data_IF_679356338550
#
_entry.id   IF_679356338550
#
_cell.length_a   1.000
_cell.length_b   1.000
_cell.length_c   1.000
_cell.angle_alpha   90.00
_cell.angle_beta   90.00
_cell.angle_gamma   90.00
#
_symmetry.space_group_name_H-M   'P 1'
#
loop_
_entity.id
_entity.type
_entity.pdbx_description
1 polymer ?
#
# COMPACT_ATOMS: atom_id res chain seq x y z
N UNK A 1 -13.32 3.66 -10.84
CA UNK A 1 -13.70 4.39 -9.13
C UNK A 1 -12.37 4.85 -8.93
N UNK A 2 -12.32 5.25 -7.40
CA UNK A 2 -10.49 5.73 -6.88
C UNK A 2 -10.83 4.93 -5.32
N UNK A 3 -10.01 4.85 -4.88
CA UNK A 3 -9.78 4.60 -3.40
C UNK A 3 -8.59 5.83 -3.15
N UNK A 4 -9.36 6.12 -1.93
CA UNK A 4 -8.37 6.80 -1.24
C UNK A 4 -8.42 6.58 0.24
N UNK A 5 -7.55 6.72 0.99
CA UNK A 5 -7.33 7.12 2.47
C UNK A 5 -7.65 5.43 3.14
N UNK A 6 -6.44 4.32 2.81
CA UNK A 6 -6.53 3.10 3.17
C UNK A 6 -5.94 2.96 4.90
N UNK A 7 -6.74 2.30 5.81
CA UNK A 7 -6.46 1.87 6.63
C UNK A 7 -6.84 0.09 6.98
N UNK A 8 -5.12 -0.02 7.58
CA UNK A 8 -5.20 -1.63 7.87
C UNK A 8 -5.09 -1.27 9.25
N UNK A 9 -5.78 -2.14 10.30
CA UNK A 9 -6.12 -2.39 11.80
C UNK A 9 -6.50 -3.94 12.18
N UNK A 10 -5.81 -4.57 13.22
CA UNK A 10 -6.37 -5.96 13.59
C UNK A 10 -7.74 -5.82 14.43
N UNK A 11 -8.68 -7.01 14.06
CA UNK A 11 -9.79 -6.67 15.20
C UNK A 11 -9.44 -7.76 16.67
N UNK A 12 -9.90 -7.06 17.38
CA UNK A 12 -9.91 -8.15 19.17
C UNK A 12 -9.81 -9.43 18.14
N UNK A 13 -10.43 -10.05 17.66
CA UNK A 13 -10.46 -11.57 17.23
C UNK A 13 -9.36 -11.97 16.36
N UNK A 14 -8.49 -11.36 15.96
CA UNK A 14 -6.95 -11.43 15.00
C UNK A 14 -7.96 -11.76 13.56
N UNK A 15 -8.23 -10.51 13.10
CA UNK A 15 -8.42 -10.54 11.39
C UNK A 15 -8.10 -9.47 11.32
N UNK A 16 -7.80 -8.94 9.89
CA UNK A 16 -7.13 -7.62 9.55
C UNK A 16 -8.54 -7.52 9.04
N UNK A 17 -8.42 -6.28 9.48
CA UNK A 17 -9.67 -4.77 8.89
C UNK A 17 -9.48 -3.89 8.11
N UNK A 18 -9.45 -3.89 6.98
CA UNK A 18 -9.64 -2.73 5.89
C UNK A 18 -10.29 -1.87 5.76
N UNK A 19 -10.51 -0.46 6.27
CA UNK A 19 -10.98 0.53 6.13
C UNK A 19 -10.72 1.04 5.21
N UNK A 20 -11.59 2.11 4.12
CA UNK A 20 -11.10 3.08 3.30
C UNK A 20 -12.21 3.43 2.30
N UNK A 21 -12.03 4.97 1.95
CA UNK A 21 -12.76 5.45 1.35
C UNK A 21 -12.45 5.83 0.03
N UNK A 22 -13.81 5.06 -0.68
CA UNK A 22 -14.04 5.17 -2.11
C UNK A 22 -14.58 6.49 -2.64
N UNK A 23 -14.72 6.72 -3.83
CA UNK A 23 -14.61 8.24 -4.83
C UNK A 23 -15.27 7.38 -5.88
N UNK A 24 -16.54 8.15 -5.80
CA UNK A 24 -16.98 8.08 -7.81
C UNK A 24 -17.45 9.05 -8.22
N UNK A 25 -17.22 8.90 -9.78
CA UNK A 25 -17.37 10.47 -10.24
C UNK A 25 -18.58 11.23 -10.49
N UNK A 26 -19.72 10.59 -10.01
CA UNK A 26 -20.90 10.62 -10.63
C UNK A 26 -21.83 10.71 -8.67
N UNK A 27 -22.57 11.07 -8.30
CA UNK A 27 -23.46 10.63 -7.38
C UNK A 27 -24.72 9.16 -8.48
N UNK A 28 -25.01 8.61 -7.39
CA UNK A 28 -26.36 7.53 -7.50
C UNK A 28 -25.48 5.86 -7.91
N UNK A 29 -24.41 6.02 -7.97
CA UNK A 29 -23.62 4.42 -7.41
C UNK A 29 -24.45 4.26 -6.00
N UNK A 30 -24.80 2.81 -6.41
CA UNK A 30 -25.14 1.81 -5.16
C UNK A 30 -24.56 0.27 -5.45
N UNK A 31 -24.66 0.04 -4.00
CA UNK A 31 -23.42 -1.24 -3.30
C UNK A 31 -22.14 -1.31 -3.88
N UNK A 32 -22.24 0.38 -3.17
CA UNK A 32 -20.14 0.30 -3.37
C UNK A 32 -19.43 -0.68 -2.09
N UNK A 33 -18.73 -0.94 -2.38
CA UNK A 33 -18.01 -2.37 -1.30
C UNK A 33 -16.38 -2.98 -1.44
N UNK A 34 -16.30 -3.03 -0.77
CA UNK A 34 -14.76 -3.93 -0.65
C UNK A 34 -15.20 -5.57 -0.54
N UNK A 35 -14.61 -6.34 -1.89
CA UNK A 35 -15.34 -7.81 -1.64
C UNK A 35 -13.55 -8.17 -1.95
N UNK A 36 -13.38 -8.98 -0.79
CA UNK A 36 -11.93 -10.12 -0.72
C UNK A 36 -11.70 -11.20 -2.19
N UNK A 37 -11.26 -11.23 -2.71
CA UNK A 37 -10.86 -12.82 -3.49
C UNK A 37 -10.62 -13.60 -2.86
N UNK A 38 -11.24 -14.71 -3.06
CA UNK A 38 -11.00 -15.93 -2.58
C UNK A 38 -9.93 -16.95 -3.64
N UNK A 39 -9.17 -17.51 -2.50
CA UNK A 39 -7.61 -17.90 -2.98
C UNK A 39 -8.03 -19.67 -3.01
N UNK A 40 -7.82 -20.20 -4.12
CA UNK A 40 -7.76 -22.04 -3.74
C UNK A 40 -5.98 -21.95 -3.81
N UNK A 41 -4.95 -21.16 -3.52
CA UNK A 41 -3.54 -21.53 -3.33
C UNK A 41 -3.07 -19.60 -3.02
N UNK A 42 -2.91 -19.99 -1.71
CA UNK A 42 -2.26 -18.28 -0.81
C UNK A 42 -1.44 -17.38 -1.93
N UNK A 43 -1.63 -16.21 -2.06
CA UNK A 43 -0.98 -15.48 -2.98
C UNK A 43 0.70 -15.28 -2.45
N UNK A 44 1.41 -15.81 -3.17
CA UNK A 44 2.76 -16.07 -3.32
C UNK A 44 3.83 -14.89 -2.73
N UNK A 45 3.26 -13.53 -3.31
CA UNK A 45 3.59 -12.24 -2.55
C UNK A 45 3.35 -12.04 -1.31
N UNK A 46 2.27 -12.47 -0.81
CA UNK A 46 1.50 -12.25 0.69
C UNK A 46 0.98 -11.29 1.03
N UNK A 47 0.29 -10.56 -0.41
CA UNK A 47 -0.68 -9.31 -0.99
C UNK A 47 -1.82 -9.92 -0.76
N UNK A 48 -3.05 -10.08 0.19
CA UNK A 48 -4.36 -10.35 -0.36
C UNK A 48 -5.00 -9.05 -1.50
N UNK A 49 -5.84 -9.85 -2.30
CA UNK A 49 -6.27 -9.11 -2.92
C UNK A 49 -8.05 -8.37 -2.87
N UNK A 50 -8.48 -7.54 -3.24
CA UNK A 50 -9.99 -7.13 -2.82
C UNK A 50 -10.13 -6.30 -4.07
N UNK A 51 -11.55 -6.67 -4.55
CA UNK A 51 -11.77 -6.31 -5.47
C UNK A 51 -12.97 -4.70 -4.69
N UNK A 52 -12.78 -3.97 -5.61
CA UNK A 52 -13.87 -2.64 -5.19
C UNK A 52 -15.29 -3.20 -5.80
N UNK A 53 -15.92 -2.52 -5.51
CA UNK A 53 -17.36 -3.31 -6.49
C UNK A 53 -18.17 -2.26 -6.09
N UNK A 54 -19.12 -1.87 -7.22
CA UNK A 54 -19.76 -1.01 -7.27
C UNK A 54 -21.16 -1.16 -8.62
N UNK A 55 -22.49 -0.46 -8.37
CA UNK A 55 -23.49 -0.81 -9.47
C UNK A 55 -23.51 0.88 -9.99
N UNK A 56 -23.36 0.86 -11.51
CA UNK A 56 -23.43 2.21 -11.38
C UNK A 56 -24.72 2.84 -11.71
N UNK A 57 -25.14 3.93 -11.77
CA UNK A 57 -26.45 4.38 -11.37
C UNK A 57 -26.84 4.23 -12.92
N UNK A 58 -28.09 4.47 -13.61
CA UNK A 58 -28.90 4.14 -15.01
C UNK A 58 -29.75 5.48 -15.14
N UNK A 59 -29.24 6.28 -16.17
CA UNK A 59 -29.69 7.32 -16.32
C UNK A 59 -28.78 9.02 -16.21
N UNK A 60 -29.38 9.78 -16.14
CA UNK A 60 -28.73 10.74 -15.53
C UNK A 60 -28.22 10.63 -14.36
N UNK A 61 -27.20 11.18 -14.31
CA UNK A 61 -26.10 11.17 -12.61
C UNK A 61 -26.22 12.14 -12.52
N UNK A 62 -26.05 13.03 -11.17
CA UNK A 62 -25.25 14.00 -11.17
C UNK A 62 -23.51 13.91 -11.34
N UNK A 63 -23.35 15.34 -11.39
CA UNK A 63 -22.08 15.13 -11.83
C UNK A 63 -21.01 15.57 -9.86
N UNK A 64 -21.40 15.37 -9.55
CA UNK A 64 -20.91 15.66 -7.58
C UNK A 64 -20.36 14.12 -7.38
N UNK A 65 -18.99 14.64 -7.03
CA UNK A 65 -18.34 13.29 -6.36
C UNK A 65 -19.09 12.53 -5.36
N UNK A 66 -19.63 10.89 -5.41
CA UNK A 66 -19.68 10.53 -4.33
C UNK A 66 -18.62 9.70 -3.56
N UNK A 67 -18.68 9.63 -1.94
CA UNK A 67 -17.65 8.92 -1.35
C UNK A 67 -18.30 8.39 -0.25
N UNK A 68 -17.67 7.07 0.04
CA UNK A 68 -18.42 5.98 0.37
C UNK A 68 -17.22 5.24 1.18
N UNK A 69 -17.28 5.47 2.84
CA UNK A 69 -16.82 4.86 3.66
C UNK A 69 -17.19 3.10 3.68
N UNK A 70 -16.18 2.73 2.81
CA UNK A 70 -16.16 0.65 3.23
C UNK A 70 -15.31 -0.07 3.69
N UNK A 71 -15.72 -1.00 4.14
CA UNK A 71 -14.69 -1.66 5.09
C UNK A 71 -14.88 -3.60 4.36
N UNK A 72 -14.16 -4.23 5.26
CA UNK A 72 -13.91 -5.50 4.66
C UNK A 72 -13.11 -6.13 5.93
N UNK A 73 -13.30 -7.21 6.35
CA UNK A 73 -12.75 -7.93 7.26
C UNK A 73 -12.07 -9.22 6.60
N UNK A 74 -10.46 -9.65 6.58
CA UNK A 74 -10.18 -10.86 6.12
C UNK A 74 -9.27 -11.54 7.33
N UNK A 75 -8.82 -12.62 6.68
CA UNK A 75 -8.26 -13.18 7.95
C UNK A 75 -6.63 -12.81 7.74
N UNK A 76 -6.15 -12.92 8.94
CA UNK A 76 -4.50 -12.12 8.91
C UNK A 76 -3.72 -13.59 9.84
N UNK A 77 -3.37 -13.68 8.98
CA UNK A 77 -2.20 -14.76 9.13
C UNK A 77 -0.72 -14.26 8.77
N UNK A 78 0.08 -15.14 9.49
CA UNK A 78 1.50 -14.59 9.76
C UNK A 78 2.13 -14.27 8.22
N UNK A 79 1.70 -15.38 7.42
CA UNK A 79 2.27 -14.80 5.90
C UNK A 79 1.62 -13.50 5.15
N UNK A 80 0.29 -12.84 5.75
CA UNK A 80 -0.25 -11.70 5.39
C UNK A 80 0.59 -10.41 5.58
N UNK A 81 1.20 -9.75 4.57
CA UNK A 81 2.22 -8.98 4.19
C UNK A 81 1.28 -7.49 4.15
N UNK A 82 -0.10 -7.24 3.67
CA UNK A 82 -0.62 -6.19 3.57
C UNK A 82 -1.68 -6.51 2.16
N UNK A 83 -2.45 -5.58 2.03
CA UNK A 83 -3.44 -5.69 0.91
C UNK A 83 -3.06 -5.13 -0.18
N UNK A 84 -4.23 -5.60 -1.42
CA UNK A 84 -4.10 -4.84 -2.59
C UNK A 84 -5.49 -4.85 -2.79
N UNK A 85 -5.58 -3.59 -3.14
CA UNK A 85 -7.50 -2.85 -3.51
C UNK A 85 -7.59 -2.44 -4.97
N UNK A 86 -8.44 -3.03 -6.12
CA UNK A 86 -8.64 -2.90 -7.22
C UNK A 86 -10.14 -2.90 -7.71
N UNK A 87 -9.87 -2.30 -9.29
CA UNK A 87 -11.35 -2.03 -9.62
C UNK A 87 -11.20 -2.55 -11.01
N UNK A 88 -12.17 -3.67 -11.83
CA UNK A 88 -12.40 -3.69 -12.87
C UNK A 88 -10.91 -4.20 -13.84
N UNK A 89 -9.95 -4.60 -12.70
CA UNK A 89 -9.09 -5.08 -13.14
C UNK A 89 -7.56 -4.29 -13.09
N UNK A 90 -7.87 -3.19 -12.90
CA UNK A 90 -7.13 -1.63 -12.75
C UNK A 90 -6.56 -1.85 -11.06
N UNK A 91 -5.34 -2.08 -11.13
CA UNK A 91 -5.09 -2.13 -9.31
C UNK A 91 -5.24 -0.45 -9.17
N UNK A 92 -5.52 -0.07 -7.94
CA UNK A 92 -6.26 1.09 -7.36
C UNK A 92 -4.84 1.59 -6.49
N UNK A 93 -4.36 0.58 -5.45
CA UNK A 93 -3.47 0.97 -4.21
C UNK A 93 -2.97 -0.76 -4.04
N UNK A 94 -1.66 -0.45 -3.50
CA UNK A 94 -1.25 -1.73 -2.53
C UNK A 94 -0.70 -1.35 -1.49
N UNK A 95 -1.61 -1.39 0.01
CA UNK A 95 -0.89 -1.48 1.39
C UNK A 95 -0.06 -2.42 1.63
N UNK A 96 0.61 -2.02 2.63
CA UNK A 96 1.77 -3.17 3.12
C UNK A 96 2.27 -2.72 4.39
N UNK A 97 2.53 -3.72 5.45
CA UNK A 97 3.23 -3.04 6.30
C UNK A 97 4.62 -3.03 6.63
N UNK A 98 5.30 -2.02 7.07
CA UNK A 98 6.83 -2.24 7.56
C UNK A 98 7.26 -3.15 8.33
N UNK A 99 8.58 -3.54 8.33
CA UNK A 99 9.09 -4.51 9.11
C UNK A 99 10.34 -4.12 9.84
N UNK A 100 10.11 -4.37 10.71
CA UNK A 100 11.50 -3.95 11.67
C UNK A 100 12.17 -5.16 11.48
N UNK A 101 13.58 -5.00 11.43
CA UNK A 101 14.74 -5.93 10.94
C UNK A 101 14.35 -6.54 9.91
N UNK A 102 13.92 -6.83 9.04
CA UNK A 102 13.59 -7.52 7.84
C UNK A 102 14.96 -7.40 6.89
N UNK A 103 14.74 -8.61 6.36
CA UNK A 103 15.73 -9.01 5.26
C UNK A 103 15.27 -9.00 4.48
N UNK A 104 15.90 -8.17 3.39
CA UNK A 104 15.40 -7.94 1.56
C UNK A 104 15.03 -9.09 1.09
N UNK A 105 13.69 -8.94 0.95
CA UNK A 105 12.77 -10.07 0.06
C UNK A 105 13.31 -10.45 -1.81
N UNK A 106 14.24 -9.77 -2.20
CA UNK A 106 14.73 -9.67 -3.35
C UNK A 106 15.84 -8.34 -3.68
N UNK A 107 16.68 -8.23 -4.69
CA UNK A 107 16.89 -6.72 -4.79
C UNK A 107 16.86 -6.56 -6.78
N UNK A 108 15.73 -7.08 -7.29
CA UNK A 108 15.07 -6.91 -8.71
C UNK A 108 15.27 -4.88 -8.67
N UNK A 109 15.62 -4.34 -9.56
CA UNK A 109 15.76 -3.21 -9.72
C UNK A 109 14.09 -2.41 -9.90
N UNK A 110 14.19 -1.60 -8.93
CA UNK A 110 13.21 -0.19 -8.15
C UNK A 110 13.38 0.94 -8.47
N UNK A 111 12.92 1.91 -9.07
CA UNK A 111 12.98 3.48 -9.18
C UNK A 111 12.06 3.84 -8.16
N UNK A 112 12.78 4.76 -6.78
CA UNK A 112 11.59 5.81 -6.37
C UNK A 112 11.32 7.35 -7.03
N UNK A 113 10.34 7.50 -7.57
CA UNK A 113 9.93 8.67 -8.33
C UNK A 113 9.51 9.58 -7.39
N UNK A 114 8.58 9.56 -6.23
CA UNK A 114 8.63 10.18 -5.49
C UNK A 114 8.37 9.52 -3.91
N UNK A 115 7.85 10.36 -3.16
CA UNK A 115 7.17 10.00 -1.68
C UNK A 115 6.84 11.09 -1.14
N UNK A 116 5.78 10.50 -0.19
CA UNK A 116 4.92 11.95 1.08
C UNK A 116 4.92 10.59 2.34
N UNK A 117 4.26 11.60 3.42
CA UNK A 117 3.95 11.34 4.41
C UNK A 117 2.63 11.91 5.04
N UNK A 118 1.35 11.14 5.63
CA UNK A 118 0.42 11.67 5.88
C UNK A 118 0.08 10.80 7.23
N UNK A 119 -0.04 11.49 8.62
CA UNK A 119 -0.08 10.30 9.55
C UNK A 119 1.19 9.31 9.91
N UNK A 120 0.74 8.52 10.18
CA UNK A 120 1.67 6.84 10.10
C UNK A 120 1.93 5.98 8.43
N UNK A 121 1.22 6.97 7.50
CA UNK A 121 1.12 6.47 6.24
C UNK A 121 2.49 6.85 5.76
N UNK A 122 2.94 5.88 4.63
CA UNK A 122 4.46 6.35 3.87
C UNK A 122 3.54 5.89 2.55
N UNK A 123 3.77 7.08 1.41
CA UNK A 123 3.10 6.75 0.42
C UNK A 123 4.31 6.88 -0.68
N UNK A 124 4.75 5.87 -1.60
CA UNK A 124 5.73 5.55 -2.49
C UNK A 124 5.41 5.62 -4.30
N UNK A 125 5.50 6.60 -4.79
CA UNK A 125 5.18 6.34 -6.20
C UNK A 125 6.58 6.05 -6.39
N UNK A 126 6.50 4.64 -7.51
CA UNK A 126 7.53 3.46 -7.61
C UNK A 126 7.59 3.43 -9.39
N UNK A 127 8.62 2.53 -10.24
CA UNK A 127 8.97 2.29 -11.19
C UNK A 127 9.25 1.17 -11.21
N UNK A 128 8.95 0.35 -11.80
CA UNK A 128 9.95 -0.95 -12.22
C UNK A 128 9.58 -1.81 -13.38
N UNK A 129 9.96 -2.51 -13.82
CA UNK A 129 9.80 -3.38 -15.27
C UNK A 129 9.00 -4.96 -14.67
N UNK A 130 8.29 -4.83 -15.47
CA UNK A 130 7.42 -5.71 -15.16
C UNK A 130 5.89 -5.67 -15.37
N UNK A 131 5.15 -6.42 -13.77
CA UNK A 131 3.98 -6.51 -13.77
C UNK A 131 2.83 -6.92 -14.33
N UNK A 132 2.89 -8.24 -15.43
CA UNK A 132 2.60 -9.13 -15.97
C UNK A 132 2.13 -10.01 -15.01
N UNK A 133 3.01 -10.49 -13.78
CA UNK A 133 2.93 -11.01 -12.94
C UNK A 133 2.50 -10.61 -11.49
N UNK A 134 2.43 -11.66 -10.67
CA UNK A 134 2.92 -10.77 -8.83
C UNK A 134 3.62 -10.28 -8.92
N UNK A 135 4.09 -9.30 -7.78
CA UNK A 135 5.61 -8.17 -7.43
C UNK A 135 5.33 -8.14 -5.96
N UNK A 136 6.33 -8.30 -5.29
CA UNK A 136 6.75 -8.56 -3.70
C UNK A 136 7.45 -7.01 -3.31
N UNK A 137 6.98 -6.57 -2.60
CA UNK A 137 7.33 -5.18 -1.81
C UNK A 137 7.90 -5.48 -0.42
N UNK A 138 8.73 -5.39 -0.32
CA UNK A 138 8.75 -4.81 1.64
C UNK A 138 9.72 -3.98 1.73
N UNK A 139 8.99 -3.32 2.97
CA UNK A 139 9.87 -2.01 3.21
C UNK A 139 10.46 -2.54 4.79
N UNK A 140 11.58 -2.51 4.74
CA UNK A 140 12.26 -2.91 6.02
C UNK A 140 13.27 -1.59 6.81
N UNK A 141 13.12 -1.57 7.90
CA UNK A 141 13.99 -0.94 8.99
C UNK A 141 14.64 -1.58 9.33
N UNK A 142 15.96 -1.26 10.22
CA UNK A 142 16.98 -1.96 10.62
C UNK A 142 17.19 -1.77 12.75
N UNK A 143 15.70 -0.90 12.78
CA UNK A 143 15.67 0.07 14.25
C UNK A 143 16.67 0.93 14.34
N UNK A 144 17.11 1.43 13.93
CA UNK A 144 17.93 2.38 13.85
C UNK A 144 17.94 4.40 13.73
N UNK A 145 18.22 4.83 14.85
CA UNK A 145 17.81 6.68 14.69
C UNK A 145 19.00 7.35 14.22
N UNK A 146 19.51 8.05 13.24
CA UNK A 146 20.46 8.45 13.26
C UNK A 146 20.96 9.62 14.19
N UNK A 147 21.73 10.14 14.91
CA UNK A 147 21.94 10.87 15.37
C UNK A 147 21.99 12.55 14.87
N UNK A 148 20.85 13.23 14.81
CA UNK A 148 20.74 14.34 14.22
C UNK A 148 19.24 15.17 15.14
N UNK A 149 18.79 16.20 14.84
CA UNK A 149 17.83 16.89 15.22
C UNK A 149 17.64 17.28 13.55
N UNK A 150 16.33 17.43 13.20
CA UNK A 150 15.04 16.20 13.84
C UNK A 150 15.88 14.70 13.59
N UNK A 151 15.60 13.76 14.36
CA UNK A 151 15.89 12.64 14.22
C UNK A 151 15.64 11.89 12.69
N UNK A 152 16.63 10.97 11.97
CA UNK A 152 16.57 10.16 10.83
C UNK A 152 16.69 8.46 11.29
N UNK A 153 15.53 8.68 10.42
CA UNK A 153 15.65 7.11 10.07
C UNK A 153 15.96 6.53 8.48
N UNK A 154 16.44 5.59 7.72
CA UNK A 154 16.46 5.21 6.54
C UNK A 154 16.14 3.68 6.83
N UNK A 155 14.72 3.46 5.86
CA UNK A 155 14.04 2.80 5.31
C UNK A 155 14.59 2.30 3.92
N UNK A 156 14.39 0.61 3.78
CA UNK A 156 14.78 0.40 2.66
C UNK A 156 13.55 -0.76 1.72
N UNK A 157 13.55 -0.04 0.81
CA UNK A 157 12.45 -0.87 -0.53
C UNK A 157 12.95 -1.79 -0.95
N UNK A 158 13.01 -3.02 -0.74
CA UNK A 158 13.09 -4.19 -1.56
C UNK A 158 11.93 -5.05 -2.28
N UNK A 159 12.25 -5.08 -3.63
CA UNK A 159 11.35 -5.73 -4.32
C UNK A 159 12.10 -7.10 -5.05
N UNK A 160 10.86 -8.02 -5.45
CA UNK A 160 10.97 -9.10 -5.91
C UNK A 160 9.87 -9.67 -7.04
N UNK A 161 9.97 -9.55 -8.39
CA UNK A 161 9.52 -9.94 -9.04
C UNK A 161 9.03 -11.22 -9.42
N UNK A 162 8.98 -12.28 -8.75
CA UNK A 162 9.17 -13.47 -8.52
C UNK A 162 9.27 -14.13 -9.58
N UNK A 163 8.46 -14.43 -10.22
CA UNK A 163 8.11 -14.94 -11.80
C UNK A 163 7.95 -14.63 -13.14
N UNK A 164 7.48 -12.88 -12.67
CA UNK A 164 7.35 -12.17 -14.18
C UNK A 164 8.67 -11.46 -14.49
N UNK A 165 8.80 -12.28 -16.17
CA UNK A 165 9.37 -12.17 -17.14
C UNK A 165 9.23 -10.93 -17.83
N UNK A 166 8.53 -10.82 -17.97
CA UNK A 166 7.61 -9.42 -18.71
C UNK A 166 8.71 -8.00 -18.85
N UNK A 167 8.38 -7.64 -20.02
CA UNK A 167 9.07 -6.40 -20.13
C UNK A 167 8.45 -4.89 -20.24
N UNK A 168 7.06 -4.88 -19.63
CA UNK A 168 6.66 -3.81 -19.54
C UNK A 168 7.29 -2.97 -18.48
N UNK A 169 7.08 -1.54 -18.02
CA UNK A 169 7.44 -0.48 -16.97
C UNK A 169 6.22 -0.68 -16.66
N UNK A 170 6.12 -0.12 -15.20
CA UNK A 170 5.01 0.13 -14.38
C UNK A 170 5.51 1.18 -13.54
N UNK A 171 4.27 1.63 -13.51
CA UNK A 171 4.19 2.90 -11.75
C UNK A 171 3.14 2.82 -10.91
N UNK A 172 3.52 2.77 -9.77
CA UNK A 172 2.51 1.99 -8.47
C UNK A 172 2.54 3.17 -7.89
N UNK A 173 1.48 3.39 -7.01
CA UNK A 173 1.41 3.73 -5.75
C UNK A 173 1.16 2.51 -4.62
N UNK A 174 2.61 2.67 -4.00
CA UNK A 174 2.50 1.87 -2.81
C UNK A 174 2.70 2.69 -1.65
N UNK A 175 1.82 2.04 -0.91
CA UNK A 175 1.39 2.46 0.45
C UNK A 175 2.13 1.59 1.80
N UNK A 176 2.91 2.39 2.91
CA UNK A 176 3.06 1.48 3.94
C UNK A 176 2.96 1.81 5.36
N UNK A 177 2.13 1.06 6.37
CA UNK A 177 1.98 1.48 7.53
C UNK A 177 3.24 1.50 8.42
N UNK A 178 3.30 2.43 8.98
CA UNK A 178 4.75 2.91 9.69
C UNK A 178 5.11 2.54 11.22
N UNK A 179 3.52 2.16 11.86
CA UNK A 179 3.01 1.86 12.98
C UNK A 179 4.21 0.79 13.29
N UNK A 180 3.36 -0.29 12.47
CA UNK A 180 4.00 -1.91 12.42
C UNK A 180 5.77 -1.45 12.75
N UNK A 181 6.30 -0.94 12.20
CA UNK A 181 7.82 -0.51 12.58
C UNK A 181 8.29 0.18 13.46
N UNK A 182 7.73 1.52 13.78
CA UNK A 182 7.91 2.59 14.55
C UNK A 182 7.49 2.72 15.61
N UNK A 183 6.46 2.24 16.15
CA UNK A 183 5.78 1.95 17.71
C UNK A 183 4.96 3.32 17.51
N UNK A 184 5.05 3.93 18.76
CA UNK A 184 4.19 5.05 18.79
C UNK A 184 5.35 6.25 18.50
N UNK A 185 6.45 5.85 17.93
CA UNK A 185 7.13 7.04 17.49
C UNK A 185 6.64 7.95 16.03
N UNK A 186 6.06 9.43 16.41
CA UNK A 186 5.43 9.65 15.15
C UNK A 186 6.06 10.03 13.99
N UNK A 187 6.00 9.38 12.67
CA UNK A 187 6.76 9.73 11.05
C UNK A 187 6.71 11.25 11.32
N UNK A 188 6.01 11.97 11.43
CA UNK A 188 6.15 13.67 11.49
C UNK A 188 7.18 14.68 12.24
N UNK A 189 7.69 13.64 13.27
CA UNK A 189 8.67 14.52 13.80
C UNK A 189 10.29 14.03 13.14
N UNK A 190 10.32 13.12 12.62
CA UNK A 190 11.46 12.84 11.93
C UNK A 190 11.88 12.80 10.54
N UNK A 191 13.01 13.13 10.05
CA UNK A 191 13.50 13.19 8.63
C UNK A 191 13.42 11.44 7.94
N UNK A 192 12.71 11.02 6.72
CA UNK A 192 12.80 9.87 6.74
C UNK A 192 13.57 9.68 5.28
N UNK A 193 14.61 8.97 5.09
CA UNK A 193 14.88 9.12 4.05
C UNK A 193 14.49 7.04 3.10
N UNK A 194 14.63 7.05 2.02
CA UNK A 194 13.37 5.40 1.85
C UNK A 194 14.80 5.62 0.68
N UNK A 195 15.37 4.41 0.76
CA UNK A 195 16.55 3.78 -0.03
C UNK A 195 16.19 2.51 -1.06
N UNK A 196 16.42 2.31 -2.59
CA UNK A 196 16.01 0.87 -3.23
C UNK A 196 17.50 1.11 -3.46
N UNK A 197 17.67 -0.78 -4.62
CA UNK A 197 19.16 -0.83 -5.05
C UNK A 197 19.36 0.15 -6.37
N UNK A 198 18.14 1.01 -6.58
CA UNK A 198 18.39 2.28 -7.56
C UNK A 198 18.77 3.37 -7.25
N UNK A 199 18.08 3.73 -6.21
CA UNK A 199 17.98 5.34 -5.72
C UNK A 199 17.79 5.54 -4.49
N UNK A 200 17.80 6.51 -3.98
CA UNK A 200 17.42 7.06 -2.40
C UNK A 200 16.45 8.25 -2.82
N UNK A 201 15.66 8.35 -1.94
CA UNK A 201 14.78 9.60 -1.89
C UNK A 201 14.97 10.07 0.08
N UNK A 202 14.79 11.65 -0.01
CA UNK A 202 14.67 12.24 1.41
C UNK A 202 12.97 12.91 1.19
N UNK A 203 12.41 12.22 2.20
CA UNK A 203 11.21 12.55 2.77
C UNK A 203 10.92 14.05 3.74
N UNK A 204 10.88 14.89 3.47
CA UNK A 204 10.17 16.18 4.40
C UNK A 204 9.14 16.11 4.76
N UNK A 205 8.56 16.03 6.14
CA UNK A 205 6.96 15.95 6.73
C UNK A 205 6.90 17.03 6.68
N UNK A 206 5.96 18.17 5.75
CA UNK A 206 5.13 18.48 5.88
C UNK A 206 4.70 19.07 7.80
N UNK A 207 5.71 20.36 8.08
CA UNK A 207 5.27 20.47 9.56
C UNK A 207 3.82 21.27 9.19
#
# INVERSE_FOLDING_TARGET
>A
MKIADVDLSVTNDGFLKVDAMATTPTLGWTNVGLQPVEYVMFPGDGVLDIQLVGTAPVGAAATSIGHFPVSVVVSDKPEVRGVRISWQNERLITVLRAVKNAEDIGKAPIFLEAGSIQGDQLFLNVRYAGGCGPHSFQLGWDGAFLKSFPPQIILRLSHNPLQDECKAVQSELLQFDLSTALGETPPELMKIHVASVQNQISIDVPR
#
